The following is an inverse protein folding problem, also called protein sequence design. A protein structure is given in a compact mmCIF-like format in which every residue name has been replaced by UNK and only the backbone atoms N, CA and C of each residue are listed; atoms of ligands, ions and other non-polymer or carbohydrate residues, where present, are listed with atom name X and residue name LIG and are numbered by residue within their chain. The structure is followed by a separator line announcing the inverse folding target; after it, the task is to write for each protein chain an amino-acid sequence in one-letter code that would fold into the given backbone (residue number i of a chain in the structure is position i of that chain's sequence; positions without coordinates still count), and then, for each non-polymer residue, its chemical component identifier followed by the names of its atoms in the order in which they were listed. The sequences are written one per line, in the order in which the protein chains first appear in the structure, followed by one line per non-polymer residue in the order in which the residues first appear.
data_IF_082139083462
#
_entry.id   IF_082139083462
#
_cell.length_a   1.000
_cell.length_b   1.000
_cell.length_c   1.000
_cell.angle_alpha   90.00
_cell.angle_beta   90.00
_cell.angle_gamma   90.00
#
_symmetry.space_group_name_H-M   'P 1'
#
loop_
_entity.id
_entity.type
_entity.pdbx_description
1 polymer ?
#
# COMPACT_ATOMS: atom_id res chain seq x y z
N UNK A 1 1.31 -33.68 23.33
CA UNK A 1 2.49 -32.75 23.13
C UNK A 1 3.14 -32.45 21.98
N UNK A 2 2.57 -32.64 21.38
CA UNK A 2 2.79 -32.20 20.05
C UNK A 2 2.09 -30.93 19.46
N UNK A 3 1.58 -30.26 20.43
CA UNK A 3 0.87 -29.15 19.90
C UNK A 3 1.77 -27.52 19.52
N UNK A 4 3.38 -27.61 19.52
CA UNK A 4 4.07 -26.69 19.92
C UNK A 4 4.49 -27.02 18.23
N UNK A 5 4.54 -28.11 17.04
CA UNK A 5 5.60 -27.81 15.93
C UNK A 5 4.95 -26.76 15.33
N UNK A 6 6.28 -25.90 14.68
CA UNK A 6 5.99 -24.52 14.19
C UNK A 6 4.76 -25.19 12.62
N UNK A 7 3.67 -24.60 12.67
CA UNK A 7 2.88 -24.85 11.64
C UNK A 7 3.72 -24.44 10.15
N UNK A 8 4.66 -25.76 9.63
CA UNK A 8 5.25 -24.79 8.56
C UNK A 8 4.26 -24.47 7.54
N UNK A 9 2.96 -24.54 7.31
CA UNK A 9 1.94 -24.11 6.27
C UNK A 9 1.61 -22.50 6.92
N UNK A 10 1.48 -22.02 7.61
CA UNK A 10 1.42 -20.81 8.51
C UNK A 10 2.20 -20.24 8.22
N UNK A 11 3.64 -20.93 8.44
CA UNK A 11 4.71 -20.12 8.33
C UNK A 11 5.06 -19.40 7.16
N UNK A 12 5.22 -20.45 6.04
CA UNK A 12 4.96 -20.05 4.49
C UNK A 12 3.72 -19.40 3.66
N UNK A 13 2.82 -19.37 4.24
CA UNK A 13 1.89 -18.15 4.32
C UNK A 13 2.23 -16.96 4.68
N UNK A 14 2.61 -17.07 5.35
CA UNK A 14 3.03 -15.98 6.19
C UNK A 14 4.27 -15.21 5.99
N UNK A 15 5.40 -15.85 5.38
CA UNK A 15 6.95 -15.23 4.85
C UNK A 15 6.46 -14.95 3.23
N UNK A 16 5.30 -15.55 2.43
CA UNK A 16 4.83 -15.24 1.41
C UNK A 16 3.69 -13.74 1.08
N UNK A 17 3.19 -13.68 2.39
CA UNK A 17 2.44 -12.43 2.28
C UNK A 17 3.71 -11.77 2.72
N UNK A 18 4.43 -11.61 3.91
CA UNK A 18 5.60 -10.10 3.83
C UNK A 18 5.76 -9.95 2.97
N UNK A 19 6.26 -11.13 1.51
CA UNK A 19 7.44 -10.79 0.87
C UNK A 19 6.66 -10.47 -0.67
N UNK A 20 5.20 -10.48 -0.17
CA UNK A 20 4.23 -9.98 -1.66
C UNK A 20 4.15 -7.97 -1.10
N UNK A 21 3.77 -8.11 0.20
CA UNK A 21 3.60 -6.87 0.50
C UNK A 21 4.56 -5.92 0.02
N UNK A 22 5.93 -5.92 0.41
CA UNK A 22 6.41 -4.34 -0.81
C UNK A 22 6.19 -4.26 -2.07
N UNK A 23 6.06 -5.67 -2.94
CA UNK A 23 4.94 -5.12 -4.48
C UNK A 23 3.93 -4.77 -4.69
N UNK A 24 2.94 -5.12 -3.50
CA UNK A 24 2.01 -4.29 -3.03
C UNK A 24 1.63 -3.31 -3.31
N UNK A 25 2.63 -2.21 -2.05
CA UNK A 25 2.98 -0.90 -2.09
C UNK A 25 3.64 -0.22 -2.75
N UNK A 26 4.51 -0.98 -3.71
CA UNK A 26 5.08 -0.05 -5.19
C UNK A 26 4.34 0.08 -6.57
N UNK A 27 3.34 -1.24 -6.42
CA UNK A 27 2.31 -1.28 -7.50
C UNK A 27 1.01 -0.12 -7.30
N UNK A 28 0.10 -0.13 -5.69
CA UNK A 28 -0.91 -0.04 -5.69
C UNK A 28 -0.90 1.39 -4.91
N UNK A 29 0.84 2.09 -4.76
CA UNK A 29 0.84 3.57 -4.28
C UNK A 29 0.94 4.19 -5.53
N UNK A 30 1.37 5.45 -5.50
CA UNK A 30 1.64 6.30 -6.34
C UNK A 30 3.28 6.31 -6.63
N UNK A 31 4.07 5.13 -5.73
CA UNK A 31 5.27 5.13 -6.11
C UNK A 31 5.58 4.71 -7.61
N UNK A 32 5.45 3.94 -8.52
CA UNK A 32 5.04 3.53 -9.96
C UNK A 32 5.45 5.14 -10.47
N UNK A 33 4.92 6.15 -10.15
CA UNK A 33 4.33 7.55 -11.33
C UNK A 33 5.11 8.00 -10.69
N UNK A 34 5.48 8.35 -9.52
CA UNK A 34 6.56 9.18 -8.95
C UNK A 34 7.89 9.17 -9.51
N UNK A 35 8.50 7.40 -9.45
CA UNK A 35 9.86 7.18 -10.09
C UNK A 35 9.64 7.45 -11.31
N UNK A 36 8.90 6.72 -12.36
CA UNK A 36 9.02 7.18 -13.45
C UNK A 36 8.98 8.29 -14.08
N UNK A 37 8.18 9.74 -13.50
CA UNK A 37 9.07 11.09 -13.74
C UNK A 37 10.06 11.61 -13.73
N UNK A 38 10.64 11.00 -11.99
CA UNK A 38 12.12 10.91 -12.14
C UNK A 38 13.04 10.44 -12.92
N UNK A 39 12.63 9.41 -13.42
CA UNK A 39 13.56 8.98 -14.47
C UNK A 39 13.14 9.39 -15.73
N UNK A 40 12.11 9.81 -15.91
CA UNK A 40 12.31 10.78 -17.44
C UNK A 40 13.16 12.21 -17.18
N UNK A 41 12.64 13.03 -15.90
CA UNK A 41 13.74 13.92 -15.88
C UNK A 41 15.60 13.77 -15.90
N UNK A 42 16.03 12.89 -15.04
CA UNK A 42 17.31 12.00 -15.26
C UNK A 42 17.72 11.69 -17.02
N UNK A 43 16.57 11.13 -17.50
CA UNK A 43 17.36 10.86 -18.83
C UNK A 43 17.35 12.38 -19.62
N UNK A 44 16.03 13.10 -19.74
CA UNK A 44 16.20 14.68 -19.78
C UNK A 44 17.15 15.86 -19.93
N UNK A 45 18.11 15.03 -18.41
CA UNK A 45 19.14 15.97 -18.41
C UNK A 45 20.24 15.55 -18.76
N UNK A 46 20.34 14.45 -19.86
CA UNK A 46 21.16 14.51 -20.58
C UNK A 46 22.39 13.54 -19.87
N UNK A 47 22.20 13.06 -18.54
CA UNK A 47 23.51 13.35 -17.39
C UNK A 47 23.41 11.68 -17.02
N UNK A 48 24.02 11.21 -17.89
CA UNK A 48 23.58 9.38 -17.35
C UNK A 48 24.26 8.83 -15.92
N UNK A 49 24.93 9.49 -15.07
CA UNK A 49 25.15 8.71 -13.94
C UNK A 49 24.86 9.59 -12.82
N UNK A 50 24.51 10.82 -13.07
CA UNK A 50 23.93 11.49 -11.70
C UNK A 50 22.92 11.49 -12.30
N UNK A 51 21.75 11.61 -11.13
CA UNK A 51 21.60 11.05 -9.91
C UNK A 51 21.63 9.76 -9.51
N UNK A 52 22.17 8.66 -8.69
CA UNK A 52 22.09 7.19 -9.19
C UNK A 52 20.34 7.10 -8.78
N UNK A 53 20.44 5.83 -8.93
CA UNK A 53 19.24 4.68 -9.09
C UNK A 53 18.60 4.71 -8.00
N UNK A 54 19.40 4.74 -7.21
CA UNK A 54 19.35 4.05 -5.30
C UNK A 54 18.91 5.62 -4.32
N UNK A 55 19.27 6.75 -5.16
CA UNK A 55 19.03 8.02 -4.54
C UNK A 55 17.82 8.72 -5.32
N UNK A 56 17.31 8.10 -6.40
CA UNK A 56 16.14 8.37 -7.19
C UNK A 56 14.48 7.51 -6.60
N UNK A 57 14.94 6.39 -6.30
CA UNK A 57 14.49 5.27 -5.15
C UNK A 57 14.19 5.63 -4.18
N UNK A 58 14.91 6.36 -3.44
CA UNK A 58 14.91 6.71 -2.08
C UNK A 58 14.04 7.92 -2.12
N UNK A 59 14.63 9.06 -2.98
CA UNK A 59 13.22 10.38 -2.65
C UNK A 59 11.89 9.50 -3.38
N UNK A 60 11.58 8.60 -4.22
CA UNK A 60 10.34 8.47 -4.67
C UNK A 60 10.11 7.29 -3.67
N UNK A 61 10.59 7.04 -2.60
CA UNK A 61 9.91 6.41 -1.39
C UNK A 61 9.33 6.96 -0.08
N UNK A 62 10.05 8.10 -0.22
CA UNK A 62 9.66 8.81 0.22
C UNK A 62 8.91 10.22 0.47
N UNK A 63 8.76 10.25 -0.93
CA UNK A 63 7.49 11.55 -1.36
C UNK A 63 6.16 10.27 -1.44
N UNK A 64 6.20 8.99 -1.41
CA UNK A 64 5.18 7.85 -1.62
C UNK A 64 4.26 8.27 -0.30
N UNK A 65 5.57 7.89 0.95
CA UNK A 65 4.73 8.05 2.00
C UNK A 65 4.58 9.22 2.31
N UNK A 66 4.86 9.84 1.93
CA UNK A 66 4.32 11.92 2.39
C UNK A 66 2.88 12.02 1.89
N UNK A 67 2.76 11.46 0.67
CA UNK A 67 1.46 11.93 -0.40
C UNK A 67 0.19 10.65 0.23
N UNK A 68 0.92 9.34 0.93
CA UNK A 68 -0.40 8.64 1.07
C UNK A 68 -0.52 8.62 2.61
N UNK A 69 0.09 9.54 3.38
CA UNK A 69 -0.16 10.11 5.12
C UNK A 69 -1.87 10.55 5.05
N UNK A 70 -2.39 11.42 4.67
CA UNK A 70 -3.72 11.72 4.68
C UNK A 70 -4.83 10.62 4.21
N UNK A 71 -4.23 9.73 3.59
CA UNK A 71 -4.96 9.06 3.34
C UNK A 71 -5.50 7.71 3.84
N UNK A 72 -4.10 7.65 4.90
CA UNK A 72 -4.36 6.37 5.94
C UNK A 72 -5.08 7.09 7.08
N UNK A 73 -4.84 8.82 7.36
CA UNK A 73 -5.78 9.52 8.48
C UNK A 73 -7.42 9.11 8.19
N UNK A 74 -7.75 9.64 6.99
CA UNK A 74 -8.86 9.53 6.89
C UNK A 74 -9.87 7.85 6.65
N UNK A 75 -8.90 6.47 6.52
CA UNK A 75 -9.53 5.46 6.71
C UNK A 75 -9.31 5.45 8.22
N UNK A 76 -8.25 5.82 8.77
CA UNK A 76 -8.40 5.24 10.48
C UNK A 76 -9.51 5.98 11.37
N UNK A 77 -9.71 7.46 10.69
CA UNK A 77 -10.90 7.88 10.95
C UNK A 77 -12.05 7.06 11.02
N UNK A 78 -12.39 7.13 9.53
CA UNK A 78 -13.68 6.37 8.86
C UNK A 78 -13.57 4.94 9.68
N UNK A 79 -12.89 3.84 10.56
CA UNK A 79 -12.71 3.07 10.56
C UNK A 79 -13.61 3.17 12.15
N UNK A 80 -12.61 4.38 12.80
CA UNK A 80 -13.44 4.98 14.17
C UNK A 80 -14.94 5.11 14.35
N UNK A 81 -14.89 5.49 13.34
CA UNK A 81 -16.30 6.02 13.10
C UNK A 81 -17.24 5.09 13.03
N UNK A 82 -17.04 4.52 11.12
CA UNK A 82 -17.92 3.15 11.47
C UNK A 82 -17.76 2.19 12.35
N UNK A 83 -18.31 1.89 13.25
CA UNK A 83 -18.43 0.40 13.94
C UNK A 83 -19.17 0.07 12.38
N UNK A 84 -18.02 -0.74 11.99
CA UNK A 84 -18.62 -2.30 11.00
C UNK A 84 -18.34 -3.02 11.77
N UNK A 85 -19.57 -3.41 12.27
CA UNK A 85 -20.27 -4.40 13.41
C UNK A 85 -20.55 -5.71 11.60
N UNK A 86 -19.71 -6.12 11.53
CA UNK A 86 -19.92 -7.42 10.02
C UNK A 86 -20.73 -8.46 10.71
N UNK A 87 -22.07 -7.94 11.58
CA UNK A 87 -23.09 -9.24 12.26
C UNK A 87 -24.55 -9.08 11.64
N UNK A 88 -24.42 -8.01 10.47
CA UNK A 88 -25.92 -8.28 10.11
C UNK A 88 -26.19 -7.86 8.51
N UNK A 89 -27.02 -8.91 7.95
CA UNK A 89 -27.32 -8.86 6.41
C UNK A 89 -28.07 -7.21 5.85
N UNK A 90 -28.67 -6.94 7.13
CA UNK A 90 -29.65 -5.44 7.06
C UNK A 90 -28.42 -4.55 6.71
N UNK A 91 -27.18 -4.49 7.45
CA UNK A 91 -25.95 -3.40 6.75
C UNK A 91 -25.50 -3.26 5.45
N UNK A 92 -25.56 -4.57 4.92
CA UNK A 92 -25.04 -4.87 3.79
C UNK A 92 -25.96 -4.06 2.44
N UNK A 93 -27.03 -4.34 2.73
CA UNK A 93 -28.37 -2.91 1.95
C UNK A 93 -27.98 -1.89 2.07
N UNK A 94 -27.43 -1.27 3.70
CA UNK A 94 -27.37 0.34 3.66
C UNK A 94 -26.44 0.69 3.05
N UNK A 95 -25.22 -0.12 2.68
CA UNK A 95 -23.95 -0.26 2.73
C UNK A 95 -24.14 0.16 0.81
N UNK A 96 -24.78 -0.59 0.03
CA UNK A 96 -24.90 -0.65 -1.31
C UNK A 96 -25.58 1.29 -1.75
N UNK A 97 -26.31 1.17 -0.76
CA UNK A 97 -27.21 2.66 -1.02
C UNK A 97 -26.15 3.86 -0.93
N UNK A 98 -25.19 3.78 -0.13
CA UNK A 98 -23.90 5.04 0.16
C UNK A 98 -22.82 4.59 -1.06
N UNK A 99 -22.18 4.06 -1.14
CA UNK A 99 -21.35 3.58 -2.92
C UNK A 99 -21.97 4.13 -4.06
N UNK A 100 -23.08 4.46 -4.12
CA UNK A 100 -23.68 4.77 -5.22
C UNK A 100 -23.62 6.33 -5.62
N UNK A 101 -22.68 7.06 -4.64
CA UNK A 101 -22.59 8.39 -5.32
C UNK A 101 -21.19 8.82 -5.28
N UNK A 102 -20.10 9.03 -6.32
CA UNK A 102 -18.69 9.14 -6.52
C UNK A 102 -17.45 9.66 -5.40
#
# INVERSE_FOLDING_TARGET
MLDNSPNLLGILIAVGFVGLLPLAVVTMTGFLKISVVLFLIRNALGVQQMPPNLVLYGIALVLTVYVTTPLLSEMSGRLQEGQVQFQTTDDLARATQLVREP
#
